data_IF_397962008434
#
_entry.id   IF_397962008434
#
_cell.length_a   1.000
_cell.length_b   1.000
_cell.length_c   1.000
_cell.angle_alpha   90.00
_cell.angle_beta   90.00
_cell.angle_gamma   90.00
#
_symmetry.space_group_name_H-M   'P 1'
#
loop_
_entity.id
_entity.type
_entity.pdbx_description
1 polymer ?
#
# COMPACT_ATOMS: atom_id res chain seq x y z
N UNK A 1 -10.11 33.41 -19.84
CA UNK A 1 -9.97 32.37 -18.88
C UNK A 1 -8.96 31.39 -19.50
N UNK A 2 -8.08 31.00 -19.32
CA UNK A 2 -6.88 30.19 -19.46
C UNK A 2 -7.00 28.70 -19.20
N UNK A 3 -7.76 27.50 -19.67
CA UNK A 3 -7.82 26.24 -19.13
C UNK A 3 -6.33 26.18 -19.15
N UNK A 4 -5.81 26.60 -17.98
CA UNK A 4 -4.66 25.41 -17.78
C UNK A 4 -4.92 24.22 -16.98
N UNK A 5 -4.69 23.29 -17.37
CA UNK A 5 -4.96 21.81 -16.94
C UNK A 5 -4.53 21.98 -15.89
N UNK A 6 -4.80 21.32 -14.40
CA UNK A 6 -4.12 21.39 -13.46
C UNK A 6 -3.45 20.74 -13.52
N UNK A 7 -2.06 20.10 -13.87
CA UNK A 7 -1.18 19.33 -13.71
C UNK A 7 -1.47 18.21 -13.32
N UNK A 8 -1.30 16.96 -13.30
CA UNK A 8 -1.62 16.14 -11.81
C UNK A 8 -0.33 15.59 -12.28
N UNK A 9 0.03 15.23 -10.60
CA UNK A 9 1.51 14.81 -10.76
C UNK A 9 0.89 13.53 -9.88
N UNK A 10 1.33 12.08 -9.83
CA UNK A 10 1.36 11.30 -9.01
C UNK A 10 2.65 11.00 -8.04
N UNK A 11 2.19 10.47 -6.92
CA UNK A 11 3.03 10.37 -5.72
C UNK A 11 4.02 9.53 -6.36
N UNK A 12 4.94 9.82 -5.55
CA UNK A 12 6.72 8.96 -5.95
C UNK A 12 6.01 7.24 -5.75
N UNK A 13 6.93 6.40 -6.79
CA UNK A 13 6.09 5.00 -6.79
C UNK A 13 5.09 4.40 -6.85
N UNK A 14 3.77 5.58 -7.52
CA UNK A 14 2.03 5.16 -7.74
C UNK A 14 2.40 4.39 -8.60
N UNK A 15 1.45 3.05 -8.32
CA UNK A 15 0.89 2.59 -9.29
C UNK A 15 -0.43 2.07 -8.86
N UNK A 16 -1.31 1.30 -10.11
CA UNK A 16 -2.21 0.10 -9.35
C UNK A 16 -2.02 -1.13 -9.55
N UNK A 17 -2.22 -1.80 -8.36
CA UNK A 17 -1.81 -2.95 -7.75
C UNK A 17 -2.68 -4.01 -8.58
N UNK A 18 -3.95 -3.57 -8.16
CA UNK A 18 -5.43 -4.69 -8.31
C UNK A 18 -6.60 -3.53 -8.82
N UNK A 19 -7.57 -3.80 -9.50
CA UNK A 19 -8.74 -3.06 -9.13
C UNK A 19 -9.31 -2.74 -7.53
N UNK A 20 -9.14 -1.31 -7.77
CA UNK A 20 -9.85 -0.70 -6.45
C UNK A 20 -8.35 -0.50 -5.24
N UNK A 21 -7.26 -1.39 -5.48
CA UNK A 21 -6.20 -1.24 -4.76
C UNK A 21 -4.71 -0.75 -5.64
N UNK A 22 -4.27 1.03 -5.18
CA UNK A 22 -3.69 1.50 -5.41
C UNK A 22 -2.29 1.11 -4.30
N UNK A 23 -0.74 1.96 -4.79
CA UNK A 23 0.29 1.87 -3.85
C UNK A 23 0.82 3.35 -4.19
N UNK A 24 1.78 3.80 -3.45
CA UNK A 24 2.34 4.49 -3.23
C UNK A 24 3.56 5.19 -2.07
N UNK A 25 4.48 5.73 -2.66
CA UNK A 25 5.25 6.60 -1.55
C UNK A 25 4.49 7.91 -1.15
N UNK A 26 4.93 8.52 0.23
CA UNK A 26 4.67 9.30 0.59
C UNK A 26 3.52 9.99 0.19
N UNK A 27 2.71 10.75 0.19
CA UNK A 27 1.77 11.33 -0.57
C UNK A 27 2.21 13.31 -0.31
N UNK A 28 2.44 14.28 -0.67
CA UNK A 28 2.48 15.50 -0.42
C UNK A 28 1.11 16.23 -1.30
N UNK A 29 1.39 17.65 -1.00
CA UNK A 29 0.10 18.53 -1.32
C UNK A 29 -0.14 19.01 -3.34
N UNK A 30 1.55 18.79 -3.56
CA UNK A 30 1.14 18.65 -5.32
C UNK A 30 0.38 17.27 -5.69
N UNK A 31 0.59 16.23 -4.84
CA UNK A 31 0.06 15.08 -5.33
C UNK A 31 -1.67 15.26 -5.00
N UNK A 32 -2.31 15.86 -3.93
CA UNK A 32 -3.92 16.05 -3.93
C UNK A 32 -4.55 15.96 -5.07
N UNK A 33 -4.24 16.71 -6.28
CA UNK A 33 -5.55 16.72 -7.17
C UNK A 33 -5.13 15.59 -8.13
N UNK A 34 -4.51 14.76 -8.03
CA UNK A 34 -3.93 13.80 -8.71
C UNK A 34 -5.04 12.27 -7.73
N UNK A 35 -4.58 12.39 -6.76
CA UNK A 35 -5.80 11.66 -5.56
C UNK A 35 -7.16 11.69 -5.62
N UNK A 36 -7.41 12.91 -5.86
CA UNK A 36 -8.71 13.27 -5.90
C UNK A 36 -9.33 12.28 -6.99
N UNK A 37 -8.77 12.24 -8.29
CA UNK A 37 -9.27 11.68 -9.37
C UNK A 37 -9.39 9.99 -9.40
N UNK A 38 -8.28 9.78 -8.00
CA UNK A 38 -8.78 8.04 -8.02
C UNK A 38 -10.41 7.72 -6.98
N UNK A 39 -10.49 8.52 -6.79
CA UNK A 39 -11.96 8.51 -6.04
C UNK A 39 -12.01 7.80 -4.34
N UNK A 40 -10.67 7.68 -3.94
CA UNK A 40 -10.48 6.78 -2.59
C UNK A 40 -11.55 6.91 -1.67
N UNK A 41 -11.65 6.09 -1.48
CA UNK A 41 -12.20 5.53 -0.36
C UNK A 41 -11.25 5.67 1.21
N UNK A 42 -10.14 4.82 0.93
CA UNK A 42 -9.48 4.92 2.52
C UNK A 42 -7.94 4.86 2.19
N UNK A 43 -6.96 5.21 2.39
CA UNK A 43 -5.96 4.83 3.03
C UNK A 43 -5.01 4.18 3.88
N UNK A 44 -4.51 3.37 3.60
CA UNK A 44 -3.36 2.35 4.31
C UNK A 44 -1.94 2.79 4.52
N UNK A 45 -2.26 3.06 6.15
CA UNK A 45 -0.78 4.21 6.00
C UNK A 45 0.04 3.43 7.01
N UNK A 46 1.36 2.57 6.38
CA UNK A 46 2.54 1.67 6.80
C UNK A 46 3.36 2.34 7.97
N UNK A 47 3.65 3.89 8.09
CA UNK A 47 4.58 4.33 9.21
C UNK A 47 3.84 4.55 10.81
N UNK A 48 5.05 4.50 11.72
CA UNK A 48 4.96 4.94 12.84
C UNK A 48 4.62 6.49 13.34
N UNK A 49 5.24 6.72 12.20
CA UNK A 49 5.38 8.75 12.60
C UNK A 49 3.55 9.08 12.36
N UNK A 50 3.18 9.87 12.62
CA UNK A 50 2.22 11.01 12.65
C UNK A 50 2.39 11.50 11.03
N UNK A 51 0.93 11.19 10.95
CA UNK A 51 0.80 11.50 9.48
C UNK A 51 0.21 13.14 9.13
N UNK A 52 1.09 13.70 7.80
CA UNK A 52 1.29 15.17 7.57
C UNK A 52 0.04 15.89 7.81
N UNK A 53 0.06 16.88 8.45
CA UNK A 53 -1.69 18.06 8.77
C UNK A 53 -2.43 18.35 7.40
N UNK A 54 -1.35 18.74 6.22
CA UNK A 54 -2.35 19.20 4.85
C UNK A 54 -2.79 17.54 4.30
N UNK A 55 -2.16 16.24 4.36
CA UNK A 55 -2.64 15.27 4.09
C UNK A 55 -4.10 15.44 4.80
N UNK A 56 -3.92 15.18 6.53
CA UNK A 56 -4.83 14.94 7.13
C UNK A 56 -6.01 15.36 6.65
N UNK A 57 -5.65 16.94 6.61
CA UNK A 57 -6.64 18.08 6.29
C UNK A 57 -7.35 17.21 4.99
N UNK A 58 -6.71 17.18 3.44
CA UNK A 58 -7.07 16.88 2.70
C UNK A 58 -8.03 15.15 2.61
N UNK A 59 -7.84 14.35 3.32
CA UNK A 59 -8.50 13.31 3.62
C UNK A 59 -9.55 13.54 4.53
N UNK A 60 -9.48 13.83 5.16
CA UNK A 60 -10.87 14.63 5.55
C UNK A 60 -12.00 15.38 4.89
N UNK A 61 -11.31 16.62 3.96
CA UNK A 61 -12.09 16.68 3.17
C UNK A 61 -13.04 16.75 1.59
N UNK A 62 -12.26 14.60 1.72
CA UNK A 62 -13.21 14.18 1.04
C UNK A 62 -13.12 12.64 1.32
N UNK A 63 -13.41 12.90 2.59
CA UNK A 63 -13.78 11.44 3.58
C UNK A 63 -13.12 10.32 3.23
N UNK A 64 -11.85 10.78 3.13
CA UNK A 64 -11.45 9.59 3.05
C UNK A 64 -10.86 8.80 4.52
N UNK A 65 -11.21 7.48 4.98
CA UNK A 65 -10.82 6.80 5.91
C UNK A 65 -8.79 6.38 5.51
N UNK A 66 -8.47 7.23 6.99
CA UNK A 66 -7.17 6.58 7.40
C UNK A 66 -7.06 6.06 8.29
N UNK A 67 -6.37 4.37 7.52
CA UNK A 67 -5.98 3.16 8.52
C UNK A 67 -4.27 3.22 8.72
N UNK A 68 -4.06 3.78 9.94
CA UNK A 68 -2.87 4.03 10.22
C UNK A 68 -2.16 2.31 10.87
N UNK A 69 -1.29 1.39 10.05
CA UNK A 69 -1.28 0.35 10.49
C UNK A 69 0.48 0.54 10.52
N UNK A 70 0.99 0.71 11.58
CA UNK A 70 2.62 0.61 11.79
C UNK A 70 2.75 -1.03 11.44
N UNK A 71 4.08 -0.66 10.89
CA UNK A 71 4.97 -1.78 10.23
C UNK A 71 6.29 -1.38 10.53
N UNK A 72 7.22 -2.41 11.25
CA UNK A 72 9.10 -1.92 11.44
C UNK A 72 8.92 -2.21 9.82
N UNK A 73 10.66 -1.54 9.88
CA UNK A 73 11.61 -2.08 8.26
C UNK A 73 12.19 -2.70 8.89
N UNK A 74 11.85 -4.24 7.69
CA UNK A 74 12.90 -5.12 8.19
C UNK A 74 14.16 -4.49 7.64
N UNK A 75 15.19 -4.73 8.39
CA UNK A 75 16.76 -3.95 8.67
C UNK A 75 17.08 -5.07 9.22
N UNK A 76 18.47 -5.44 8.83
CA UNK A 76 19.75 -5.82 9.32
C UNK A 76 20.07 -5.07 10.82
N UNK A 77 20.28 -5.19 12.10
CA UNK A 77 20.88 -7.18 12.05
C UNK A 77 19.31 -7.63 12.85
N UNK A 78 18.23 -6.83 13.62
CA UNK A 78 17.61 -7.36 14.61
C UNK A 78 16.13 -6.78 14.41
N UNK A 79 15.44 -6.28 13.16
CA UNK A 79 14.37 -5.49 12.89
C UNK A 79 13.43 -6.28 12.13
N UNK A 80 12.98 -7.46 12.23
CA UNK A 80 11.86 -8.21 11.04
C UNK A 80 10.34 -7.57 11.19
N UNK A 81 9.22 -7.87 10.11
CA UNK A 81 8.21 -7.32 10.29
C UNK A 81 7.44 -8.24 10.85
N UNK A 82 6.43 -7.81 12.40
CA UNK A 82 5.81 -8.56 12.92
C UNK A 82 4.83 -8.94 11.61
N UNK A 83 4.67 -10.54 12.10
CA UNK A 83 3.35 -11.00 11.27
C UNK A 83 2.47 -10.66 11.45
N UNK A 84 1.59 -9.89 12.34
CA UNK A 84 0.54 -9.72 12.95
C UNK A 84 0.09 -8.23 12.11
N UNK A 85 1.17 -7.59 12.47
CA UNK A 85 0.60 -6.50 12.05
C UNK A 85 0.97 -6.19 10.19
N UNK A 86 1.38 -7.10 9.73
CA UNK A 86 1.25 -7.23 8.14
C UNK A 86 -0.23 -7.94 7.90
N UNK A 87 -0.97 -8.96 8.93
CA UNK A 87 -1.88 -9.65 8.58
C UNK A 87 -2.74 -8.74 8.96
N UNK A 88 -3.03 -7.22 9.99
CA UNK A 88 -3.97 -6.34 10.31
C UNK A 88 -4.18 -5.72 8.59
N UNK A 89 -2.94 -5.07 7.98
CA UNK A 89 -2.72 -4.41 7.00
C UNK A 89 -3.53 -5.03 6.20
N UNK A 90 -3.44 -6.28 5.76
CA UNK A 90 -3.78 -7.63 4.62
C UNK A 90 -5.71 -7.29 4.94
N UNK A 91 -6.19 -7.14 6.23
CA UNK A 91 -7.22 -7.16 6.11
C UNK A 91 -8.06 -6.23 5.95
N UNK A 92 -7.26 -5.26 5.97
CA UNK A 92 -7.98 -4.33 5.72
C UNK A 92 -7.66 -4.02 3.85
N UNK A 93 -7.08 -4.32 3.07
CA UNK A 93 -7.02 -4.34 1.85
C UNK A 93 -8.00 -5.26 1.08
N UNK A 94 -8.00 -6.63 2.14
CA UNK A 94 -9.17 -7.89 1.79
C UNK A 94 -10.33 -7.59 1.61
N UNK A 95 -10.98 -6.51 2.56
CA UNK A 95 -12.26 -5.93 2.46
C UNK A 95 -12.27 -4.54 1.49
N UNK A 96 -13.91 -5.66 0.45
CA UNK A 96 -13.87 -4.43 -0.75
C UNK A 96 -14.76 -3.06 -0.12
N UNK A 97 -15.24 -3.21 1.16
CA UNK A 97 -15.77 -1.99 1.94
C UNK A 97 -14.35 -0.71 2.12
N UNK A 98 -13.66 -1.08 1.88
CA UNK A 98 -12.21 0.14 2.10
C UNK A 98 -12.43 0.45 0.55
N UNK A 99 -12.33 -0.02 -0.53
CA UNK A 99 -11.84 0.26 -1.84
C UNK A 99 -12.90 1.08 -2.62
N UNK A 100 -11.95 2.47 -3.16
CA UNK A 100 -10.58 2.08 -3.69
C UNK A 100 -9.95 2.89 -2.21
N UNK A 101 -8.58 2.07 -2.19
CA UNK A 101 -7.77 1.98 -1.51
C UNK A 101 -6.72 2.52 -1.90
N UNK A 102 -5.63 3.44 -1.01
CA UNK A 102 -4.11 3.25 -1.25
C UNK A 102 -3.32 3.00 -0.41
N UNK A 103 -2.24 2.60 -0.49
CA UNK A 103 -1.45 2.00 0.51
C UNK A 103 0.06 2.76 0.19
N UNK A 104 -0.02 3.09 1.53
CA UNK A 104 1.77 4.02 1.09
C UNK A 104 2.98 4.03 2.75
N UNK A 105 3.90 3.81 2.27
CA UNK A 105 4.82 4.20 3.64
C UNK A 105 5.60 5.41 3.15
N UNK A 106 6.57 5.72 3.53
CA UNK A 106 7.35 6.95 3.17
C UNK A 106 7.97 6.81 1.38
N UNK A 107 8.84 5.57 0.86
CA UNK A 107 9.25 5.61 -0.33
C UNK A 107 7.78 4.81 -1.54
N UNK A 108 7.25 3.76 -0.29
CA UNK A 108 6.68 3.06 -1.34
C UNK A 108 7.33 1.80 -1.70
N UNK A 109 8.37 1.43 -0.83
CA UNK A 109 9.17 0.65 -1.48
C UNK A 109 9.22 -0.84 -0.60
N UNK A 110 9.62 -0.89 0.60
CA UNK A 110 9.80 -1.83 1.65
C UNK A 110 8.35 -2.66 2.08
N UNK A 111 8.40 -1.61 2.95
CA UNK A 111 6.86 -1.99 3.60
C UNK A 111 5.40 -2.10 2.80
N UNK A 112 5.73 -1.17 1.93
CA UNK A 112 4.35 -1.24 0.68
C UNK A 112 4.77 -2.38 0.08
N UNK A 113 5.97 -2.99 -0.45
CA UNK A 113 6.20 -4.17 -1.36
C UNK A 113 6.02 -5.26 -0.31
N UNK A 114 5.94 -5.09 0.86
CA UNK A 114 5.73 -6.35 1.63
C UNK A 114 4.38 -6.55 1.81
N UNK A 115 3.64 -6.05 1.82
CA UNK A 115 2.06 -5.62 1.90
C UNK A 115 1.41 -6.25 0.48
N UNK A 116 1.74 -5.54 -0.43
CA UNK A 116 1.53 -5.99 -1.48
C UNK A 116 2.25 -7.45 -1.99
N UNK A 117 3.11 -7.56 -1.87
CA UNK A 117 3.78 -9.34 -2.13
C UNK A 117 2.88 -10.27 -0.98
N UNK A 118 2.55 -9.73 0.01
CA UNK A 118 1.73 -10.83 0.88
C UNK A 118 -0.16 -11.09 0.23
N UNK A 119 -0.37 -9.72 0.07
CA UNK A 119 -1.84 -9.56 -0.82
C UNK A 119 -1.35 -10.37 -2.22
N UNK A 120 -0.73 -10.32 -3.14
CA UNK A 120 -0.06 -11.77 -4.10
C UNK A 120 0.19 -12.86 -3.98
N UNK A 121 0.31 -12.97 -2.32
CA UNK A 121 -0.01 -14.94 -2.34
C UNK A 121 -1.46 -14.77 -2.15
N UNK A 122 -1.53 -14.35 -1.36
CA UNK A 122 -3.29 -14.31 -1.10
C UNK A 122 -3.72 -14.51 -2.58
N UNK A 123 -3.72 -13.98 -3.48
CA UNK A 123 -3.76 -14.21 -4.87
C UNK A 123 -3.38 -15.08 -5.70
N UNK A 124 -2.93 -16.36 -4.81
CA UNK A 124 -2.11 -17.38 -5.93
C UNK A 124 -0.88 -17.18 -6.37
N UNK A 125 -0.57 -15.76 -6.73
CA UNK A 125 0.61 -15.54 -7.47
C UNK A 125 1.78 -16.84 -7.47
N UNK A 126 2.64 -17.09 -8.16
CA UNK A 126 4.04 -17.66 -8.27
C UNK A 126 4.86 -16.82 -7.37
N UNK A 127 5.57 -17.53 -6.37
CA UNK A 127 6.81 -16.79 -5.66
C UNK A 127 7.21 -15.81 -6.32
N UNK A 128 8.03 -16.06 -7.79
CA UNK A 128 8.89 -15.59 -8.95
C UNK A 128 8.29 -14.36 -9.33
N UNK A 129 6.84 -14.38 -9.74
CA UNK A 129 5.85 -13.12 -10.34
C UNK A 129 5.82 -12.16 -9.09
N UNK A 130 6.00 -12.39 -7.55
CA UNK A 130 5.88 -11.80 -6.54
C UNK A 130 6.97 -11.00 -6.85
N UNK A 131 8.27 -11.64 -6.15
CA UNK A 131 9.56 -11.17 -6.11
C UNK A 131 10.18 -10.13 -7.25
N UNK A 132 9.56 -10.30 -8.61
CA UNK A 132 9.74 -9.58 -9.62
C UNK A 132 8.90 -8.54 -9.50
N UNK A 133 7.88 -8.33 -9.28
CA UNK A 133 6.89 -6.97 -9.11
C UNK A 133 7.63 -6.02 -7.53
N UNK A 134 7.99 -6.68 -6.50
CA UNK A 134 8.46 -6.23 -5.59
C UNK A 134 9.67 -5.73 -6.27
N UNK A 135 10.78 -6.67 -6.63
CA UNK A 135 12.69 -5.74 -7.16
C UNK A 135 12.10 -4.55 -8.17
N UNK A 136 10.35 -4.70 -9.26
CA UNK A 136 10.69 -3.59 -9.51
C UNK A 136 10.50 -1.88 -9.39
N UNK A 137 9.43 -2.47 -8.10
CA UNK A 137 9.30 -1.23 -7.28
C UNK A 137 10.09 -0.95 -6.62
N UNK A 138 11.06 -1.73 -5.63
CA UNK A 138 12.08 -1.60 -4.64
C UNK A 138 13.35 -1.25 -5.48
N UNK A 139 13.92 -1.42 -6.89
CA UNK A 139 14.58 -1.14 -7.46
C UNK A 139 16.06 -1.51 -6.94
N UNK A 140 17.28 -0.27 -7.15
CA UNK A 140 18.16 -0.25 -6.39
C UNK A 140 18.44 -0.42 -4.95
N UNK A 141 17.63 -0.23 -4.20
CA UNK A 141 16.99 -0.70 -2.84
C UNK A 141 16.52 -1.81 -1.81
N UNK A 142 16.12 -2.18 -3.24
CA UNK A 142 15.73 -4.10 -3.08
C UNK A 142 16.84 -4.47 -1.48
N UNK A 143 15.80 -5.32 -0.78
CA UNK A 143 16.33 -6.06 0.65
C UNK A 143 15.91 -7.94 0.58
N UNK A 144 16.71 -8.28 0.46
CA UNK A 144 16.24 -9.88 0.63
C UNK A 144 15.60 -10.36 1.81
N UNK A 145 15.93 -9.87 2.90
CA UNK A 145 14.73 -9.77 4.28
C UNK A 145 13.70 -9.38 3.40
N UNK A 146 12.68 -8.76 2.80
CA UNK A 146 11.37 -8.17 3.04
C UNK A 146 11.10 -9.47 1.67
N UNK A 147 12.41 -10.16 0.80
CA UNK A 147 11.64 -10.90 -0.20
C UNK A 147 11.31 -12.41 0.61
N UNK A 148 12.50 -12.81 1.71
CA UNK A 148 12.32 -14.05 2.80
C UNK A 148 11.06 -13.78 3.41
N UNK A 149 10.61 -12.34 3.93
CA UNK A 149 9.27 -11.74 4.52
C UNK A 149 7.99 -12.56 3.95
N UNK A 150 8.23 -12.17 2.36
CA UNK A 150 6.98 -12.95 1.51
C UNK A 150 7.19 -14.16 1.44
N UNK A 151 8.43 -14.91 1.42
CA UNK A 151 8.58 -16.24 1.37
C UNK A 151 7.33 -17.00 1.87
N UNK A 152 8.28 -16.82 3.55
CA UNK A 152 7.73 -17.19 4.50
C UNK A 152 6.43 -17.12 5.34
N UNK A 153 5.69 -15.64 5.30
CA UNK A 153 4.23 -15.13 4.80
C UNK A 153 3.12 -16.03 4.38
N UNK A 154 2.69 -16.47 6.10
CA UNK A 154 1.81 -17.61 5.66
C UNK A 154 0.20 -16.71 5.24
N UNK A 155 -0.34 -17.53 4.50
CA UNK A 155 -1.92 -16.36 4.30
C UNK A 155 -2.85 -16.57 5.47
N UNK A 156 -3.80 -15.40 5.30
CA UNK A 156 -4.43 -15.34 6.71
C UNK A 156 -6.23 -15.51 6.52
N UNK A 157 -6.77 -15.52 7.48
CA UNK A 157 -8.16 -15.51 7.59
C UNK A 157 -9.10 -14.01 6.57
N UNK A 158 -9.64 -14.19 6.27
CA UNK A 158 -10.13 -13.16 5.83
C UNK A 158 -11.81 -13.44 5.97
N UNK A 159 -12.47 -12.14 5.61
CA UNK A 159 -14.37 -12.32 5.19
C UNK A 159 -14.50 -12.42 3.72
N UNK A 160 -14.98 -14.50 3.27
CA UNK A 160 -15.32 -14.54 2.33
C UNK A 160 -16.33 -13.59 1.34
N UNK A 161 -17.01 -12.72 2.29
CA UNK A 161 -18.54 -12.18 1.96
C UNK A 161 -18.34 -10.82 1.26
N UNK A 162 -16.95 -10.15 1.67
CA UNK A 162 -16.17 -8.63 1.71
C UNK A 162 -15.47 -8.95 0.37
N UNK A 163 -14.86 -9.91 -0.06
CA UNK A 163 -13.63 -10.12 -0.45
C UNK A 163 -13.41 -9.70 -1.85
N UNK A 164 -12.16 -9.13 -2.21
CA UNK A 164 -12.22 -8.62 -3.88
C UNK A 164 -12.52 -10.19 -4.67
N UNK A 165 -12.88 -8.88 -6.04
CA UNK A 165 -13.01 -10.42 -7.14
C UNK A 165 -12.27 -11.13 -7.82
N UNK A 166 -10.85 -10.86 -7.02
CA UNK A 166 -9.22 -10.57 -7.65
C UNK A 166 -8.62 -11.40 -6.53
N UNK A 167 -9.18 -12.45 -5.62
CA UNK A 167 -8.84 -13.64 -4.93
C UNK A 167 -10.45 -14.74 -4.83
N UNK A 168 -9.49 -15.91 -4.87
CA UNK A 168 -9.76 -17.22 -5.77
C UNK A 168 -9.90 -18.20 -5.09
#
# INVERSE_FOLDING_TARGET
>A
MSTYEKTLIPPLNFSMVASGVYRSGFPNRKNHAFLQQLGLKSVLYLCHQAHQADNLAFFEENGITVFQCPIDGNKEPFISINPEAMADALRHLLDVRNHPILVHCTKGTHRTGCVIGCMRKMQNWSLTSIIDEYCRFAGPRMRLLDQQFIEFFSPIAYDERQKPRWIY
#
